data_IF_947983364950
#
_entry.id   IF_947983364950
#
_cell.length_a   1.000
_cell.length_b   1.000
_cell.length_c   1.000
_cell.angle_alpha   90.00
_cell.angle_beta   90.00
_cell.angle_gamma   90.00
#
_symmetry.space_group_name_H-M   'P 1'
#
loop_
_entity.id
_entity.type
_entity.pdbx_description
1 polymer ?
#
# COMPACT_ATOMS: atom_id res chain seq x y z
N UNK A 1 -14.19 -8.13 34.21
CA UNK A 1 -15.17 -7.85 32.97
C UNK A 1 -15.95 -8.95 32.04
N UNK A 2 -16.94 -9.06 31.70
CA UNK A 2 -17.15 -9.86 30.71
C UNK A 2 -18.16 -9.47 29.45
N UNK A 3 -17.78 -9.91 28.39
CA UNK A 3 -18.22 -9.64 26.61
C UNK A 3 -19.62 -10.81 26.78
N UNK A 4 -20.12 -9.72 26.33
CA UNK A 4 -21.92 -10.72 26.27
C UNK A 4 -21.71 -11.37 24.39
N UNK A 5 -21.91 -12.05 23.93
CA UNK A 5 -21.98 -12.97 22.97
C UNK A 5 -23.10 -12.16 22.51
N UNK A 6 -23.84 -12.75 21.33
CA UNK A 6 -25.58 -12.33 20.79
C UNK A 6 -26.18 -13.49 21.84
N UNK A 7 -25.51 -15.31 21.93
CA UNK A 7 -26.36 -15.82 22.24
C UNK A 7 -26.71 -15.51 23.40
N UNK A 8 -26.15 -14.77 24.66
CA UNK A 8 -26.46 -14.74 25.67
C UNK A 8 -26.97 -13.76 26.07
N UNK A 9 -27.84 -12.48 24.98
CA UNK A 9 -28.36 -11.56 25.37
C UNK A 9 -29.87 -11.99 24.56
N UNK A 10 -30.95 -12.27 25.53
CA UNK A 10 -32.47 -12.94 24.82
C UNK A 10 -32.45 -11.66 24.06
N UNK A 11 -33.01 -12.28 22.85
CA UNK A 11 -33.30 -11.49 21.98
C UNK A 11 -34.26 -10.57 21.87
N UNK A 12 -35.07 -10.28 22.79
CA UNK A 12 -35.97 -9.27 23.32
C UNK A 12 -34.95 -7.90 23.64
N UNK A 13 -33.79 -8.53 24.13
CA UNK A 13 -32.92 -7.12 24.34
C UNK A 13 -31.84 -6.58 22.65
N UNK A 14 -31.62 -8.32 22.43
CA UNK A 14 -30.43 -7.79 21.20
C UNK A 14 -31.21 -7.09 20.42
N UNK A 15 -32.35 -6.92 20.11
CA UNK A 15 -33.25 -6.09 18.79
C UNK A 15 -32.97 -4.48 19.28
N UNK A 16 -32.81 -3.94 20.51
CA UNK A 16 -32.78 -2.60 21.01
C UNK A 16 -31.51 -2.16 20.57
N UNK A 17 -30.36 -2.99 20.38
CA UNK A 17 -28.63 -2.89 19.99
C UNK A 17 -28.73 -2.52 18.89
N UNK A 18 -27.47 -1.66 17.98
CA UNK A 18 -27.45 -0.95 16.85
C UNK A 18 -26.40 -2.48 16.46
N UNK A 19 -26.83 -2.64 15.09
CA UNK A 19 -26.37 -3.46 14.72
C UNK A 19 -24.78 -3.50 14.25
N UNK A 20 -24.30 -4.81 14.60
CA UNK A 20 -22.59 -4.87 14.74
C UNK A 20 -21.95 -4.33 15.84
N UNK A 21 -22.60 -4.28 17.09
CA UNK A 21 -22.47 -3.74 18.35
C UNK A 21 -22.18 -5.20 19.25
N UNK A 22 -20.98 -4.51 20.24
CA UNK A 22 -20.67 -5.80 21.32
C UNK A 22 -20.55 -5.18 22.44
N UNK A 23 -21.24 -5.77 23.31
CA UNK A 23 -21.38 -4.98 24.89
C UNK A 23 -20.76 -6.04 26.03
N UNK A 24 -20.09 -4.90 26.66
CA UNK A 24 -18.97 -5.54 27.47
C UNK A 24 -19.75 -5.03 29.13
N UNK A 25 -19.50 -6.14 29.62
CA UNK A 25 -20.24 -5.61 31.52
C UNK A 25 -19.14 -5.33 32.41
N UNK A 26 -19.32 -4.44 32.72
CA UNK A 26 -17.89 -4.15 34.00
C UNK A 26 -18.66 -4.00 35.34
N UNK A 27 -18.35 -5.09 36.01
CA UNK A 27 -17.85 -5.45 37.37
C UNK A 27 -17.51 -4.81 38.27
N UNK A 28 -17.68 -3.85 38.64
CA UNK A 28 -16.76 -3.13 39.92
C UNK A 28 -16.92 -3.42 41.10
N UNK A 29 -16.10 -3.38 42.29
CA UNK A 29 -15.55 -3.76 43.89
C UNK A 29 -16.48 -2.77 44.12
N UNK A 30 -17.64 -3.09 45.33
CA UNK A 30 -18.42 -2.26 45.92
C UNK A 30 -17.60 -1.01 46.98
N UNK A 31 -18.17 0.08 47.04
CA UNK A 31 -16.55 1.66 47.22
C UNK A 31 -17.49 1.48 49.01
N UNK A 32 -16.65 1.61 49.64
CA UNK A 32 -16.63 2.15 51.08
C UNK A 32 -16.20 0.97 52.11
N UNK A 33 -15.52 -0.39 51.27
CA UNK A 33 -14.73 -1.41 52.25
C UNK A 33 -14.33 -0.67 53.71
N UNK A 34 -14.09 -1.33 54.42
CA UNK A 34 -13.32 -1.35 55.74
C UNK A 34 -12.16 -1.14 55.50
N UNK A 35 -11.55 -2.17 54.25
CA UNK A 35 -10.00 -2.03 54.44
C UNK A 35 -9.94 -1.18 53.18
N UNK A 36 -10.22 -0.67 52.53
CA UNK A 36 -9.69 0.02 51.69
C UNK A 36 -9.41 2.54 51.90
N UNK A 37 -8.61 2.38 50.59
CA UNK A 37 -8.42 4.19 50.97
C UNK A 37 -9.16 4.41 50.26
N UNK A 38 -9.81 5.90 50.65
CA UNK A 38 -11.01 6.66 49.94
C UNK A 38 -10.08 6.67 48.78
N UNK A 39 -9.18 7.28 48.58
CA UNK A 39 -8.57 7.51 47.37
C UNK A 39 -8.67 6.40 46.37
N UNK A 40 -8.40 4.70 46.49
CA UNK A 40 -8.76 3.89 45.94
C UNK A 40 -10.13 3.75 45.22
N UNK A 41 -11.30 4.25 45.75
CA UNK A 41 -12.42 4.21 45.82
C UNK A 41 -12.60 5.14 44.73
N UNK A 42 -12.46 6.55 44.84
CA UNK A 42 -12.25 7.86 43.96
C UNK A 42 -11.44 6.92 42.30
N UNK A 43 -10.62 6.37 42.11
CA UNK A 43 -9.75 5.91 41.23
C UNK A 43 -10.96 4.69 40.26
N UNK A 44 -10.95 3.81 41.12
CA UNK A 44 -12.07 2.80 40.75
C UNK A 44 -13.27 3.31 40.10
N UNK A 45 -13.83 4.44 40.60
CA UNK A 45 -14.77 5.41 40.43
C UNK A 45 -14.39 5.64 39.41
N UNK A 46 -13.37 6.62 38.79
CA UNK A 46 -13.51 7.29 37.51
C UNK A 46 -12.79 6.27 36.40
N UNK A 47 -11.98 5.27 36.67
CA UNK A 47 -12.08 4.12 35.46
C UNK A 47 -13.46 3.94 35.03
N UNK A 48 -13.97 3.61 35.86
CA UNK A 48 -15.43 2.85 35.56
C UNK A 48 -16.48 3.63 34.73
N UNK A 49 -16.11 5.16 35.35
CA UNK A 49 -16.84 6.21 34.30
C UNK A 49 -16.27 6.33 33.05
N UNK A 50 -15.21 6.62 32.82
CA UNK A 50 -14.06 7.20 31.84
C UNK A 50 -14.37 5.71 30.66
N UNK A 51 -14.36 4.81 31.23
CA UNK A 51 -14.40 3.80 30.28
C UNK A 51 -15.70 3.35 29.58
N UNK A 52 -16.72 3.39 30.37
CA UNK A 52 -18.33 3.13 30.37
C UNK A 52 -19.08 3.99 28.94
N UNK A 53 -20.19 3.83 28.61
CA UNK A 53 -20.77 4.42 27.73
C UNK A 53 -22.39 4.66 28.32
N UNK A 54 -22.23 3.63 29.46
CA UNK A 54 -23.57 3.74 30.17
C UNK A 54 -23.30 3.55 31.74
N UNK A 55 -23.29 4.09 32.92
CA UNK A 55 -22.79 3.68 33.85
C UNK A 55 -24.21 3.64 35.42
N UNK A 56 -24.00 2.68 35.78
CA UNK A 56 -25.16 2.03 36.80
C UNK A 56 -24.48 2.11 37.80
N UNK A 57 -25.15 2.96 38.40
CA UNK A 57 -24.93 2.86 40.11
C UNK A 57 -25.99 2.08 41.01
N UNK A 58 -25.42 1.62 41.44
CA UNK A 58 -26.30 0.60 42.42
C UNK A 58 -26.30 1.10 43.68
N UNK A 59 -27.35 1.42 44.55
CA UNK A 59 -27.39 1.83 46.35
C UNK A 59 -28.66 1.08 46.76
N UNK A 60 -28.25 0.51 47.90
CA UNK A 60 -29.96 0.22 48.65
C UNK A 60 -30.91 0.87 49.61
N UNK A 61 -31.69 0.88 49.58
CA UNK A 61 -32.75 1.37 50.58
C UNK A 61 -33.49 3.03 49.52
N UNK A 62 -32.89 4.33 50.27
CA UNK A 62 -33.61 4.79 49.38
C UNK A 62 -32.47 6.36 49.22
N UNK A 63 -32.79 7.23 48.18
CA UNK A 63 -32.05 8.29 48.01
C UNK A 63 -31.81 9.70 49.23
N UNK A 64 -30.87 9.03 49.92
CA UNK A 64 -30.90 10.14 51.10
C UNK A 64 -29.72 10.94 51.09
N UNK A 65 -29.05 11.97 51.65
CA UNK A 65 -28.15 11.92 51.86
C UNK A 65 -26.91 11.54 51.76
N UNK A 66 -26.64 10.41 53.10
CA UNK A 66 -25.24 9.85 53.01
C UNK A 66 -25.56 8.74 51.29
N UNK A 67 -26.37 9.00 50.60
CA UNK A 67 -26.47 8.04 49.04
C UNK A 67 -25.61 9.33 48.54
N UNK A 68 -26.29 10.80 48.47
CA UNK A 68 -25.46 11.29 48.07
C UNK A 68 -24.10 11.89 48.32
N UNK A 69 -23.80 12.16 49.48
CA UNK A 69 -22.60 12.18 49.62
C UNK A 69 -21.48 10.66 49.62
N UNK A 70 -22.15 9.73 49.10
CA UNK A 70 -21.08 8.51 48.27
C UNK A 70 -21.07 9.03 47.06
N UNK A 71 -21.97 9.70 46.46
CA UNK A 71 -21.67 10.12 44.87
C UNK A 71 -20.68 11.39 44.90
N UNK A 72 -20.15 12.00 46.22
CA UNK A 72 -19.09 13.47 46.21
C UNK A 72 -18.07 12.97 45.25
N UNK A 73 -18.12 11.80 45.15
CA UNK A 73 -16.65 11.09 44.32
C UNK A 73 -17.09 12.01 42.67
N UNK A 74 -18.05 11.99 42.18
CA UNK A 74 -18.53 12.53 41.23
C UNK A 74 -17.82 14.16 41.18
N UNK A 75 -17.71 15.04 42.12
CA UNK A 75 -17.60 16.02 42.35
C UNK A 75 -15.66 16.03 42.55
N UNK A 76 -14.99 14.99 42.51
CA UNK A 76 -13.74 14.36 42.72
C UNK A 76 -13.30 14.20 41.43
N UNK A 77 -13.75 13.69 40.53
CA UNK A 77 -14.03 13.03 38.77
C UNK A 77 -13.09 14.37 38.18
N UNK A 78 -13.75 15.32 39.08
CA UNK A 78 -13.52 16.75 37.59
C UNK A 78 -11.95 17.29 38.14
N UNK A 79 -11.41 16.84 39.30
CA UNK A 79 -10.10 17.39 39.94
C UNK A 79 -9.01 16.57 39.36
N UNK A 80 -9.93 14.80 38.88
CA UNK A 80 -8.73 14.08 39.11
C UNK A 80 -9.15 13.10 37.48
N UNK A 81 -9.59 13.80 36.53
CA UNK A 81 -9.32 13.75 35.26
C UNK A 81 -9.64 15.01 34.24
N UNK A 82 -8.26 14.97 33.55
CA UNK A 82 -8.53 16.20 32.63
C UNK A 82 -8.64 15.81 30.86
N UNK A 83 -9.17 16.48 30.07
CA UNK A 83 -9.58 16.56 29.22
C UNK A 83 -8.14 16.71 28.60
N UNK A 84 -7.46 17.86 28.33
CA UNK A 84 -6.48 18.04 28.13
C UNK A 84 -4.68 18.67 29.22
N UNK A 85 -3.79 18.55 29.01
CA UNK A 85 -2.70 18.82 29.83
C UNK A 85 -2.76 20.48 30.18
N UNK A 86 -3.23 21.40 29.38
CA UNK A 86 -2.32 22.90 29.47
C UNK A 86 -3.89 23.74 29.95
N UNK A 87 -4.32 22.66 30.91
CA UNK A 87 -5.96 23.39 31.42
C UNK A 87 -6.08 23.58 32.91
N UNK A 88 -5.68 24.76 33.30
CA UNK A 88 -5.77 25.01 35.04
C UNK A 88 -6.55 24.88 35.29
N UNK A 89 -7.83 25.28 34.45
CA UNK A 89 -9.38 24.62 34.90
C UNK A 89 -10.12 24.12 34.24
N UNK A 90 -11.07 23.02 34.60
CA UNK A 90 -12.19 22.22 33.57
C UNK A 90 -13.29 22.24 34.08
N UNK A 91 -14.25 23.18 33.57
CA UNK A 91 -15.45 22.81 33.85
C UNK A 91 -16.27 21.44 34.02
N UNK A 92 -16.73 20.70 35.04
CA UNK A 92 -17.67 20.07 34.89
C UNK A 92 -18.38 19.60 33.38
N UNK A 93 -19.49 20.95 32.55
CA UNK A 93 -19.65 20.72 31.61
C UNK A 93 -18.78 20.66 30.34
N UNK A 94 -17.95 20.49 30.33
CA UNK A 94 -16.65 20.61 29.48
C UNK A 94 -16.09 18.97 29.50
N UNK A 95 -16.68 18.19 30.38
CA UNK A 95 -15.96 16.90 31.19
C UNK A 95 -17.80 16.31 30.78
N UNK A 96 -18.37 16.74 30.70
CA UNK A 96 -20.01 16.10 30.08
C UNK A 96 -19.84 15.99 28.89
N UNK A 97 -19.52 16.04 27.97
CA UNK A 97 -18.79 15.68 26.79
C UNK A 97 -18.51 14.29 26.46
N UNK A 98 -17.99 13.61 27.61
CA UNK A 98 -16.82 12.34 27.57
C UNK A 98 -17.83 11.32 28.46
N UNK A 99 -19.15 11.98 29.69
CA UNK A 99 -19.52 11.35 30.88
C UNK A 99 -20.36 9.91 30.18
N UNK A 100 -20.38 9.16 30.88
CA UNK A 100 -21.75 8.14 30.02
C UNK A 100 -23.11 8.69 30.58
N UNK A 101 -23.87 7.96 29.82
CA UNK A 101 -25.65 7.85 30.44
C UNK A 101 -25.41 7.07 32.19
N UNK A 102 -26.21 8.34 32.32
CA UNK A 102 -26.69 7.50 33.72
C UNK A 102 -27.52 7.04 34.35
N UNK A 103 -27.47 5.90 35.31
CA UNK A 103 -28.53 5.03 35.62
C UNK A 103 -28.67 4.96 37.34
N UNK A 104 -29.37 5.18 38.04
CA UNK A 104 -29.29 4.80 39.14
C UNK A 104 -30.41 3.97 39.83
N UNK A 105 -29.91 2.52 40.27
CA UNK A 105 -30.72 1.53 40.68
C UNK A 105 -30.51 1.76 42.21
N UNK A 106 -31.79 1.67 42.55
CA UNK A 106 -32.28 1.74 43.87
C UNK A 106 -32.79 0.50 44.41
N UNK A 107 -32.14 -0.50 45.09
CA UNK A 107 -32.23 -1.58 45.22
C UNK A 107 -33.28 -1.81 46.71
N UNK A 108 -33.78 -2.42 47.33
CA UNK A 108 -34.69 -2.58 48.21
C UNK A 108 -35.59 -1.68 48.57
N UNK A 109 -36.66 -0.78 47.64
CA UNK A 109 -36.81 0.67 47.66
C UNK A 109 -38.12 -0.21 48.35
N UNK A 110 -38.59 0.49 49.72
CA UNK A 110 -39.80 0.84 50.34
C UNK A 110 -40.33 1.70 50.27
N UNK A 111 -39.95 2.93 49.60
CA UNK A 111 -40.93 4.19 49.23
C UNK A 111 -42.46 3.84 48.66
N UNK A 112 -43.15 4.50 48.43
CA UNK A 112 -44.31 4.92 47.67
C UNK A 112 -43.68 6.22 46.82
N UNK A 113 -43.32 5.65 46.02
CA UNK A 113 -43.62 6.99 44.92
C UNK A 113 -44.97 7.47 43.99
N UNK A 114 -45.06 8.61 45.52
CA UNK A 114 -46.44 9.35 45.37
C UNK A 114 -45.54 10.80 46.33
N UNK A 115 -45.91 11.67 45.71
CA UNK A 115 -45.52 12.99 46.02
C UNK A 115 -46.50 14.55 45.49
N UNK A 116 -47.11 15.09 46.05
CA UNK A 116 -47.99 16.36 46.08
C UNK A 116 -49.85 15.89 45.12
N UNK A 117 -50.02 14.83 46.10
CA UNK A 117 -50.79 14.09 45.74
C UNK A 117 -51.21 13.40 44.19
N UNK A 118 -50.19 13.06 43.56
CA UNK A 118 -49.96 11.94 42.62
C UNK A 118 -48.67 10.90 42.42
N UNK A 119 -49.04 9.69 41.94
CA UNK A 119 -48.00 8.99 41.65
C UNK A 119 -46.72 9.90 40.38
N UNK A 120 -45.29 9.77 40.72
CA UNK A 120 -44.25 10.02 40.43
C UNK A 120 -43.50 8.34 39.95
N UNK A 121 -42.78 9.09 38.44
CA UNK A 121 -41.65 8.03 38.13
C UNK A 121 -40.54 8.07 39.30
N UNK A 122 -40.03 7.32 38.93
CA UNK A 122 -38.18 6.77 39.80
C UNK A 122 -37.45 7.98 39.05
N UNK A 123 -37.47 8.07 38.00
CA UNK A 123 -36.95 9.52 37.23
C UNK A 123 -37.44 10.66 38.00
N UNK A 124 -38.47 10.76 38.24
CA UNK A 124 -38.69 12.29 39.39
C UNK A 124 -38.31 12.34 40.62
N UNK A 125 -38.85 11.42 41.33
CA UNK A 125 -37.79 11.01 42.52
C UNK A 125 -36.28 11.15 42.39
N UNK A 126 -35.56 11.05 41.50
CA UNK A 126 -34.24 11.34 41.31
C UNK A 126 -33.82 13.01 41.05
N UNK A 127 -34.38 13.36 40.26
CA UNK A 127 -34.55 14.78 39.80
C UNK A 127 -34.84 15.41 40.90
N UNK A 128 -35.92 15.30 41.52
CA UNK A 128 -36.33 16.18 43.05
C UNK A 128 -35.10 15.96 44.36
N UNK A 129 -34.75 14.64 44.24
CA UNK A 129 -33.41 14.32 45.02
C UNK A 129 -32.18 15.21 44.96
N UNK A 130 -32.43 15.68 43.48
CA UNK A 130 -31.24 16.48 43.41
C UNK A 130 -31.45 18.37 43.01
N UNK A 131 -32.38 17.96 43.55
CA UNK A 131 -32.72 20.07 43.91
C UNK A 131 -32.06 20.37 44.99
N UNK A 132 -31.45 22.09 44.18
CA UNK A 132 -30.65 22.74 45.34
C UNK A 132 -31.60 22.63 46.81
N UNK A 133 -30.80 22.43 48.16
CA UNK A 133 -31.27 22.90 49.46
C UNK A 133 -31.75 24.18 49.77
N UNK A 134 -32.77 24.76 50.09
CA UNK A 134 -32.51 26.72 50.83
C UNK A 134 -31.68 26.44 52.02
N UNK A 135 -30.96 27.27 52.14
CA UNK A 135 -30.13 28.23 52.79
C UNK A 135 -28.62 28.60 52.47
N UNK A 136 -27.88 29.39 52.75
CA UNK A 136 -26.83 29.40 52.88
C UNK A 136 -25.51 29.11 53.95
N UNK A 137 -25.75 28.25 54.99
CA UNK A 137 -24.83 27.64 55.46
C UNK A 137 -23.98 26.68 55.34
N UNK A 138 -22.77 26.61 55.35
CA UNK A 138 -21.56 25.61 55.03
C UNK A 138 -21.76 24.84 54.47
N UNK A 139 -22.30 23.71 55.09
CA UNK A 139 -23.23 22.41 54.75
C UNK A 139 -24.27 22.35 54.15
N UNK A 140 -24.43 22.70 53.93
CA UNK A 140 -25.91 23.36 52.27
C UNK A 140 -25.26 23.78 51.40
N UNK A 141 -23.81 24.64 51.28
CA UNK A 141 -23.50 24.66 50.19
C UNK A 141 -22.86 23.73 49.66
N UNK A 142 -21.87 22.77 50.67
CA UNK A 142 -21.48 21.02 50.08
C UNK A 142 -22.43 20.49 49.37
N UNK A 143 -23.43 20.29 50.19
CA UNK A 143 -24.16 19.77 49.87
C UNK A 143 -25.10 19.85 48.63
N UNK A 144 -25.37 21.16 48.03
CA UNK A 144 -25.65 22.19 47.01
C UNK A 144 -24.06 21.98 45.79
N UNK A 145 -23.20 21.44 45.90
CA UNK A 145 -22.05 21.36 45.33
C UNK A 145 -22.34 19.83 44.81
N UNK A 146 -22.73 19.40 45.52
CA UNK A 146 -22.44 17.35 45.56
C UNK A 146 -23.44 17.56 44.18
N UNK A 147 -24.52 17.92 44.68
CA UNK A 147 -26.04 18.11 43.66
C UNK A 147 -25.26 18.66 42.38
N UNK A 148 -24.64 19.54 42.35
CA UNK A 148 -24.71 20.57 40.95
C UNK A 148 -23.86 20.17 39.93
N UNK A 149 -22.86 18.76 40.67
CA UNK A 149 -21.35 18.22 40.16
C UNK A 149 -22.02 17.37 39.47
N UNK A 150 -23.60 16.49 39.91
CA UNK A 150 -23.62 15.39 39.35
C UNK A 150 -25.04 15.68 38.02
N UNK A 151 -25.67 16.86 38.30
CA UNK A 151 -26.33 17.15 37.43
C UNK A 151 -25.71 18.17 36.01
N UNK A 152 -24.95 18.75 36.49
CA UNK A 152 -23.52 18.98 35.71
C UNK A 152 -23.04 18.17 34.43
N UNK A 153 -22.21 17.06 35.36
CA UNK A 153 -21.39 15.92 34.73
C UNK A 153 -22.58 15.07 33.73
N UNK A 154 -23.43 14.47 34.80
CA UNK A 154 -24.27 13.31 33.79
C UNK A 154 -25.64 14.29 33.00
N UNK A 155 -25.62 14.50 31.95
CA UNK A 155 -26.05 15.25 31.63
C UNK A 155 -27.66 14.35 31.26
N UNK A 156 -27.60 13.23 30.58
CA UNK A 156 -28.36 12.52 30.69
C UNK A 156 -28.43 11.11 31.83
N UNK A 157 -29.60 11.01 32.82
CA UNK A 157 -29.95 10.52 34.24
C UNK A 157 -30.86 9.25 33.99
N UNK A 158 -31.52 8.38 34.39
CA UNK A 158 -32.24 7.83 34.49
C UNK A 158 -32.23 7.10 36.10
N UNK A 159 -33.48 6.52 36.33
CA UNK A 159 -33.59 5.97 37.75
C UNK A 159 -34.27 4.39 37.74
N UNK A 160 -34.13 3.85 38.47
CA UNK A 160 -35.10 2.57 38.61
C UNK A 160 -34.95 2.20 40.12
N UNK A 161 -36.24 1.64 40.50
CA UNK A 161 -36.32 0.89 42.04
C UNK A 161 -36.69 -0.54 41.97
N UNK A 162 -36.00 -1.14 42.58
CA UNK A 162 -36.61 -2.88 42.63
C UNK A 162 -36.03 -2.73 43.90
N UNK A 163 -37.99 -3.61 44.14
CA UNK A 163 -38.24 -3.83 45.29
C UNK A 163 -37.29 -5.48 46.21
N UNK A 164 -37.33 -5.54 47.55
CA UNK A 164 -36.78 -6.94 47.68
C UNK A 164 -37.14 -7.88 47.05
N UNK A 165 -35.93 -9.19 46.21
CA UNK A 165 -36.31 -10.03 45.07
C UNK A 165 -37.95 -10.86 46.06
N UNK A 166 -37.26 -11.43 47.51
CA UNK A 166 -37.71 -12.09 48.39
C UNK A 166 -38.01 -11.74 49.28
N UNK A 167 -38.87 -11.72 50.64
CA UNK A 167 -39.04 -11.83 51.98
C UNK A 167 -38.26 -12.36 53.26
N UNK A 168 -37.92 -13.64 52.71
CA UNK A 168 -37.51 -14.50 53.38
C UNK A 168 -35.53 -14.14 53.11
N UNK A 169 -35.28 -14.05 54.29
CA UNK A 169 -33.85 -13.59 54.50
C UNK A 169 -32.77 -15.38 54.51
N UNK A 170 -33.31 -16.46 54.44
CA UNK A 170 -32.40 -17.23 53.75
C UNK A 170 -32.66 -17.68 52.52
N UNK A 171 -34.14 -17.21 51.77
CA UNK A 171 -33.67 -17.04 50.16
C UNK A 171 -32.83 -16.34 49.43
N UNK A 172 -33.08 -14.84 50.41
CA UNK A 172 -31.90 -14.03 49.98
C UNK A 172 -30.58 -14.32 49.77
N UNK A 173 -30.17 -15.29 50.82
CA UNK A 173 -28.89 -15.97 50.38
C UNK A 173 -28.56 -16.33 49.51
N UNK A 174 -29.36 -17.26 48.84
CA UNK A 174 -30.01 -18.07 47.57
C UNK A 174 -30.10 -17.81 46.26
N UNK A 175 -30.21 -15.82 45.89
CA UNK A 175 -30.37 -15.85 44.91
C UNK A 175 -30.19 -16.46 43.93
N UNK A 176 -29.24 -16.63 43.74
CA UNK A 176 -28.86 -17.24 42.43
C UNK A 176 -28.89 -18.70 42.29
N UNK A 177 -29.23 -19.25 43.05
CA UNK A 177 -29.95 -20.70 42.61
C UNK A 177 -31.80 -20.72 42.28
N UNK A 178 -32.21 -19.80 42.83
CA UNK A 178 -33.36 -19.67 42.97
C UNK A 178 -34.15 -19.33 41.84
N UNK A 179 -35.18 -19.98 41.32
CA UNK A 179 -35.95 -20.33 40.09
C UNK A 179 -36.86 -18.92 40.36
N UNK A 180 -36.65 -18.36 38.71
CA UNK A 180 -37.47 -17.19 38.50
C UNK A 180 -38.64 -16.85 39.17
N UNK A 181 -39.50 -17.74 39.01
CA UNK A 181 -41.22 -17.98 39.43
C UNK A 181 -41.28 -17.63 41.50
N UNK A 182 -40.29 -18.32 42.06
CA UNK A 182 -40.14 -17.94 43.37
C UNK A 182 -39.62 -16.56 43.83
N UNK A 183 -39.26 -15.66 42.90
CA UNK A 183 -39.43 -13.81 43.32
C UNK A 183 -40.85 -13.63 43.12
N UNK A 184 -40.44 -11.94 43.83
CA UNK A 184 -41.82 -11.65 44.07
C UNK A 184 -42.18 -11.22 42.61
N UNK A 185 -43.37 -10.93 41.96
CA UNK A 185 -44.02 -10.58 40.34
C UNK A 185 -43.79 -9.13 40.45
N UNK A 186 -43.84 -8.50 41.69
CA UNK A 186 -43.05 -6.86 40.80
C UNK A 186 -41.49 -6.88 40.73
N UNK A 187 -41.27 -7.58 41.55
CA UNK A 187 -39.38 -7.63 41.60
C UNK A 187 -39.20 -7.89 39.69
N UNK A 188 -39.93 -9.32 39.36
CA UNK A 188 -39.30 -9.64 38.20
C UNK A 188 -39.70 -8.17 37.04
N UNK A 189 -41.27 -7.53 37.31
CA UNK A 189 -41.41 -6.99 36.27
C UNK A 189 -40.84 -5.42 36.62
N UNK A 190 -40.24 -5.09 37.62
CA UNK A 190 -39.24 -3.98 37.57
C UNK A 190 -37.64 -4.38 37.00
N UNK A 191 -37.47 -5.64 37.37
CA UNK A 191 -36.26 -6.17 36.47
C UNK A 191 -36.05 -6.27 35.31
N UNK A 192 -37.37 -6.62 34.69
CA UNK A 192 -37.63 -7.18 33.18
C UNK A 192 -37.34 -5.14 32.62
N UNK A 193 -38.06 -4.06 33.65
CA UNK A 193 -37.81 -2.88 32.99
C UNK A 193 -36.98 -2.06 33.42
N UNK A 194 -36.12 -2.35 34.21
CA UNK A 194 -34.76 -2.12 34.54
C UNK A 194 -33.83 -2.47 33.41
N UNK A 195 -33.99 -3.90 32.94
CA UNK A 195 -33.39 -4.41 31.99
C UNK A 195 -33.63 -3.95 30.36
N UNK A 196 -34.29 -3.81 30.11
CA UNK A 196 -35.18 -3.63 28.74
C UNK A 196 -34.41 -1.66 28.98
N UNK A 197 -34.51 -1.18 30.10
CA UNK A 197 -33.83 0.28 29.88
C UNK A 197 -32.19 0.55 29.84
N UNK A 198 -31.52 -0.54 30.53
CA UNK A 198 -30.55 -0.73 30.33
C UNK A 198 -29.61 -1.13 28.83
N UNK A 199 -30.69 -1.69 28.27
CA UNK A 199 -30.13 -1.89 26.76
C UNK A 199 -30.86 -0.91 25.53
N UNK A 200 -31.99 -0.42 25.89
CA UNK A 200 -32.23 1.12 24.83
C UNK A 200 -31.36 2.18 25.40
N UNK A 201 -30.45 2.06 26.61
CA UNK A 201 -30.10 3.43 26.95
C UNK A 201 -28.38 2.95 26.47
N UNK A 202 -28.09 1.56 26.41
CA UNK A 202 -26.87 1.14 26.03
C UNK A 202 -26.61 1.61 24.25
N UNK A 203 -25.10 2.63 24.65
CA UNK A 203 -24.84 3.07 23.39
C UNK A 203 -23.64 2.68 23.21
N UNK A 204 -23.11 2.70 21.63
CA UNK A 204 -21.24 2.63 21.36
C UNK A 204 -20.68 3.57 21.86
N UNK A 205 -19.68 3.03 22.59
CA UNK A 205 -18.40 4.23 23.34
C UNK A 205 -17.86 4.96 22.58
N UNK A 206 -18.06 6.58 22.56
CA UNK A 206 -16.84 7.72 21.57
C UNK A 206 -16.34 8.62 22.45
N UNK A 207 -15.59 8.94 21.67
CA UNK A 207 -14.24 9.66 22.38
C UNK A 207 -14.23 10.41 21.37
N UNK A 208 -13.92 11.86 21.33
CA UNK A 208 -13.85 12.91 20.26
C UNK A 208 -14.53 12.99 19.11
N UNK A 209 -16.31 12.23 18.96
CA UNK A 209 -16.60 12.04 18.22
C UNK A 209 -16.53 10.10 17.59
N UNK A 210 -15.43 9.81 17.70
CA UNK A 210 -15.00 8.49 17.02
C UNK A 210 -15.64 7.15 17.81
N UNK A 211 -15.92 5.95 17.10
CA UNK A 211 -16.47 4.75 17.62
C UNK A 211 -15.24 4.25 18.51
N UNK A 212 -15.24 3.66 19.86
CA UNK A 212 -14.24 2.65 20.37
C UNK A 212 -14.70 1.44 20.44
N UNK A 213 -13.31 0.77 19.66
CA UNK A 213 -13.46 -0.63 19.48
C UNK A 213 -12.96 -1.18 20.70
N UNK A 214 -12.87 -2.39 20.18
CA UNK A 214 -12.28 -3.36 21.67
C UNK A 214 -10.38 -3.40 21.77
N UNK A 215 -9.75 -2.97 20.36
CA UNK A 215 -8.57 -2.87 20.52
C UNK A 215 -8.42 -0.93 21.05
N UNK A 216 -9.04 -0.58 20.75
CA UNK A 216 -9.35 0.95 21.13
C UNK A 216 -9.24 1.02 23.05
N UNK A 217 -10.39 0.05 23.06
CA UNK A 217 -10.70 0.09 24.54
C UNK A 217 -9.54 -0.44 25.43
N UNK A 218 -8.86 -1.63 24.87
CA UNK A 218 -8.01 -1.96 25.71
C UNK A 218 -6.66 -0.66 26.00
N UNK A 219 -6.47 -0.30 24.85
CA UNK A 219 -4.94 0.79 24.94
C UNK A 219 -5.61 2.12 26.05
N UNK A 220 -7.03 2.20 25.93
CA UNK A 220 -7.45 3.24 27.05
C UNK A 220 -7.11 2.97 28.44
N UNK A 221 -7.84 1.48 28.51
CA UNK A 221 -7.34 0.91 29.86
C UNK A 221 -5.82 0.91 30.34
N UNK A 222 -5.31 0.87 29.71
CA UNK A 222 -3.52 0.47 29.48
C UNK A 222 -3.34 1.99 30.52
N UNK A 223 -3.85 3.01 29.28
CA UNK A 223 -3.11 4.44 29.48
C UNK A 223 -3.74 5.05 30.67
N UNK A 224 -4.95 4.79 31.13
CA UNK A 224 -5.87 5.06 32.64
C UNK A 224 -5.29 4.27 34.09
N UNK A 225 -5.11 2.98 33.91
CA UNK A 225 -4.47 2.39 34.76
C UNK A 225 -3.00 2.22 35.13
N UNK A 226 -1.87 2.88 33.82
CA UNK A 226 -0.90 3.44 34.39
C UNK A 226 -0.53 4.84 34.54
N UNK A 227 -1.96 5.93 34.37
CA UNK A 227 -1.57 6.92 34.87
C UNK A 227 -1.47 6.95 36.31
N UNK A 228 -2.44 6.06 36.57
CA UNK A 228 -3.21 6.71 38.17
C UNK A 228 -2.16 5.86 38.85
N UNK A 229 -1.79 4.32 38.07
CA UNK A 229 -0.36 3.81 39.31
C UNK A 229 0.72 4.78 39.25
N UNK A 230 0.88 5.41 38.44
CA UNK A 230 1.79 6.38 38.37
C UNK A 230 2.01 8.03 38.92
N UNK A 231 0.39 8.00 39.71
CA UNK A 231 0.70 8.62 40.40
C UNK A 231 -0.34 9.98 40.15
N UNK A 232 -0.41 10.15 38.70
CA UNK A 232 -0.93 10.89 37.92
C UNK A 232 -2.54 10.97 37.63
N UNK A 233 -2.58 12.34 36.95
CA UNK A 233 -4.31 12.33 36.61
C UNK A 233 -4.73 11.78 35.48
N UNK A 234 -5.35 10.71 35.14
CA UNK A 234 -5.60 10.70 33.89
C UNK A 234 -6.82 11.73 32.60
N UNK A 235 -5.82 11.62 31.59
CA UNK A 235 -6.28 12.52 30.67
C UNK A 235 -6.85 12.18 29.24
N UNK A 236 -7.95 12.06 29.13
CA UNK A 236 -8.72 11.51 28.05
C UNK A 236 -8.02 12.25 26.83
N UNK A 237 -7.40 12.96 26.41
CA UNK A 237 -6.95 13.91 25.47
C UNK A 237 -5.50 13.25 25.00
N UNK A 238 -4.69 13.15 26.06
CA UNK A 238 -3.57 11.95 25.71
C UNK A 238 -3.64 10.54 25.73
N UNK A 239 -4.52 10.12 26.31
CA UNK A 239 -4.80 8.61 26.49
C UNK A 239 -5.41 8.22 24.63
N UNK A 240 -6.61 9.10 24.20
CA UNK A 240 -6.60 9.16 23.29
C UNK A 240 -5.59 9.28 22.03
N UNK A 241 -5.08 9.95 22.08
CA UNK A 241 -3.87 10.66 21.25
C UNK A 241 -2.90 9.03 20.79
N UNK A 242 -2.63 8.55 22.08
CA UNK A 242 -1.85 7.13 22.22
C UNK A 242 -2.53 5.99 21.50
N UNK A 243 -3.80 5.95 22.10
CA UNK A 243 -4.67 5.30 20.95
C UNK A 243 -4.82 5.40 19.47
N UNK A 244 -4.88 6.65 18.98
CA UNK A 244 -4.74 7.20 17.83
C UNK A 244 -2.99 6.43 17.34
N UNK A 245 -2.43 7.02 17.94
CA UNK A 245 -0.95 6.67 17.35
C UNK A 245 -0.57 5.38 17.05
N UNK A 246 -1.32 4.15 17.67
CA UNK A 246 -0.51 2.71 18.05
C UNK A 246 -1.87 2.54 16.99
N UNK A 247 -3.18 2.38 16.74
CA UNK A 247 -3.83 1.93 15.78
C UNK A 247 -3.53 3.09 14.36
N UNK A 248 -2.68 3.86 14.04
CA UNK A 248 -2.65 4.12 12.96
C UNK A 248 -1.40 3.70 12.70
N UNK A 249 -0.39 3.44 13.39
CA UNK A 249 0.68 3.18 12.34
C UNK A 249 0.83 1.34 12.26
N UNK A 250 -0.56 0.70 13.24
CA UNK A 250 -0.90 -0.99 12.85
C UNK A 250 -1.34 -0.71 11.09
N UNK A 251 -2.56 0.44 11.06
CA UNK A 251 -3.27 0.09 10.30
C UNK A 251 -2.16 0.33 8.82
N UNK A 252 -1.54 1.46 9.10
CA UNK A 252 -0.37 1.72 8.53
C UNK A 252 0.52 0.18 7.71
N UNK A 253 1.22 0.18 8.51
CA UNK A 253 2.12 -1.85 8.58
C UNK A 253 0.88 -2.45 7.73
N UNK A 254 -0.14 -2.72 8.27
CA UNK A 254 -1.07 -4.22 7.50
C UNK A 254 -1.36 -4.08 6.43
N UNK A 255 -1.30 -2.24 6.22
CA UNK A 255 -1.98 -2.07 4.53
C UNK A 255 -0.50 -2.07 3.75
N UNK A 256 0.30 -1.48 4.14
CA UNK A 256 1.72 -1.04 3.14
C UNK A 256 2.27 -2.73 2.69
N UNK A 257 1.80 -3.62 4.10
CA UNK A 257 2.43 -4.79 3.98
C UNK A 257 0.86 -5.61 3.03
N UNK A 258 0.11 -5.56 3.05
CA UNK A 258 -0.92 -6.14 2.06
C UNK A 258 -0.50 -5.99 0.60
N UNK A 259 0.08 -4.69 0.37
CA UNK A 259 0.46 -3.94 -0.78
C UNK A 259 1.27 -4.93 -1.32
N UNK A 260 2.46 -4.62 -0.11
CA UNK A 260 3.87 -5.63 -0.77
C UNK A 260 3.35 -7.16 -0.82
N UNK A 261 2.67 -6.89 -0.57
CA UNK A 261 2.74 -9.10 -0.69
C UNK A 261 1.71 -9.62 -1.56
N UNK A 262 0.72 -8.53 -2.26
CA UNK A 262 0.15 -8.60 -3.67
C UNK A 262 1.03 -8.38 -4.40
N UNK A 263 2.17 -7.05 -4.54
CA UNK A 263 2.92 -6.88 -5.39
C UNK A 263 4.03 -7.97 -6.16
N UNK A 264 4.71 -8.60 -4.80
CA UNK A 264 5.30 -9.67 -4.48
C UNK A 264 4.83 -11.11 -5.12
N UNK A 265 3.41 -10.77 -5.16
CA UNK A 265 2.94 -12.64 -5.40
C UNK A 265 2.75 -12.17 -7.03
N UNK A 266 2.36 -10.71 -7.86
CA UNK A 266 2.27 -10.97 -8.86
C UNK A 266 4.06 -10.95 -9.91
N UNK A 267 4.99 -10.43 -8.99
CA UNK A 267 6.13 -10.62 -9.52
C UNK A 267 6.59 -12.07 -9.54
N UNK A 268 6.26 -12.93 -8.58
CA UNK A 268 6.50 -14.21 -8.49
C UNK A 268 6.18 -15.45 -9.37
N UNK A 269 4.86 -14.71 -9.94
CA UNK A 269 4.30 -15.58 -11.31
C UNK A 269 4.51 -14.85 -12.83
N UNK A 270 4.39 -13.53 -12.49
CA UNK A 270 5.03 -12.77 -14.27
C UNK A 270 6.17 -12.38 -13.85
N UNK A 271 6.94 -12.63 -14.97
CA UNK A 271 8.52 -11.71 -14.82
C UNK A 271 8.77 -10.54 -15.64
N UNK A 272 7.81 -10.21 -16.51
CA UNK A 272 8.20 -9.09 -17.48
C UNK A 272 6.43 -8.48 -17.61
N UNK A 273 6.40 -7.03 -17.40
CA UNK A 273 4.93 -6.57 -17.66
C UNK A 273 5.20 -5.68 -18.82
N UNK A 274 4.01 -4.89 -19.47
CA UNK A 274 3.91 -3.65 -19.95
C UNK A 274 3.44 -2.37 -18.95
N UNK A 275 3.89 -1.26 -19.12
CA UNK A 275 3.54 -0.48 -17.87
C UNK A 275 2.86 0.03 -17.96
N UNK A 276 1.70 -0.30 -19.07
CA UNK A 276 -0.16 0.17 -18.61
C UNK A 276 -0.31 -1.42 -17.82
N UNK A 277 -0.15 -2.37 -18.12
CA UNK A 277 -0.72 -3.61 -17.34
C UNK A 277 -0.09 -3.72 -15.88
N UNK A 278 1.07 -3.14 -15.46
CA UNK A 278 1.37 -3.04 -14.07
C UNK A 278 1.02 -1.75 -13.00
N UNK A 279 0.49 -0.90 -14.26
CA UNK A 279 -0.21 0.32 -13.78
C UNK A 279 -1.70 0.17 -13.19
N UNK A 280 -2.30 -1.27 -13.80
CA UNK A 280 -3.79 -1.37 -14.06
C UNK A 280 -3.69 -2.12 -12.38
N UNK A 281 -2.58 -2.88 -12.22
CA UNK A 281 -2.16 -4.22 -11.14
C UNK A 281 -1.94 -2.95 -9.50
N UNK A 282 -0.92 -2.05 -9.78
CA UNK A 282 -1.04 -1.47 -9.43
C UNK A 282 -2.39 -0.30 -8.75
N UNK A 283 -2.97 -0.23 -9.40
CA UNK A 283 -4.05 0.86 -8.72
C UNK A 283 -5.55 -0.44 -7.94
N UNK A 284 -5.35 -1.48 -8.80
CA UNK A 284 -5.84 -2.20 -8.14
C UNK A 284 -6.01 -2.47 -6.58
N UNK A 285 -4.34 -3.26 -6.56
CA UNK A 285 -3.90 -3.04 -5.61
C UNK A 285 -3.66 -1.88 -4.00
N UNK A 286 -3.41 -1.16 -4.63
CA UNK A 286 -3.40 0.48 -4.09
C UNK A 286 -5.02 0.81 -3.67
N UNK A 287 -6.04 0.18 -4.71
CA UNK A 287 -7.19 0.29 -3.87
C UNK A 287 -7.55 -0.49 -2.53
N UNK A 288 -7.00 -1.63 -2.56
CA UNK A 288 -7.71 -2.80 -1.68
C UNK A 288 -6.49 -2.30 -0.25
N UNK A 289 -5.22 -2.07 -0.52
CA UNK A 289 -4.87 -1.76 0.58
C UNK A 289 -5.44 -0.15 1.22
N UNK A 290 -5.89 0.63 0.78
CA UNK A 290 -6.45 1.61 0.70
C UNK A 290 -7.90 1.60 1.45
N UNK A 291 -8.36 0.29 1.25
CA UNK A 291 -10.16 -0.31 1.67
C UNK A 291 -9.39 -0.76 2.97
N UNK A 292 -8.92 -1.32 3.28
CA UNK A 292 -8.13 -2.06 4.98
C UNK A 292 -7.41 -0.77 5.30
N UNK A 293 -6.82 0.25 5.01
CA UNK A 293 -6.22 1.40 6.06
C UNK A 293 -7.66 2.06 6.62
N UNK A 294 -8.36 2.62 5.57
CA UNK A 294 -9.75 3.15 5.65
C UNK A 294 -10.29 2.78 6.54
N UNK A 295 -10.83 1.14 6.49
CA UNK A 295 -11.35 0.52 7.62
C UNK A 295 -10.92 0.64 9.42
N UNK A 296 -9.52 0.40 9.42
CA UNK A 296 -8.36 0.41 10.29
C UNK A 296 -8.55 1.53 10.91
N UNK A 297 -8.48 2.83 10.59
CA UNK A 297 -8.62 4.25 11.12
C UNK A 297 -10.25 5.05 11.08
N UNK A 298 -9.76 5.95 12.33
CA UNK A 298 -10.54 6.43 12.88
C UNK A 298 -10.12 7.62 12.03
N UNK A 299 -11.31 8.76 12.40
CA UNK A 299 -11.63 10.00 11.31
C UNK A 299 -9.89 10.80 11.71
N UNK A 300 -10.18 10.89 13.12
CA UNK A 300 -8.61 11.47 13.85
C UNK A 300 -7.61 11.01 13.27
N UNK A 301 -7.47 10.32 12.75
CA UNK A 301 -5.65 9.54 11.64
C UNK A 301 -5.98 10.18 10.44
N UNK A 302 -6.52 10.64 9.91
CA UNK A 302 -6.46 10.52 8.31
C UNK A 302 -5.34 11.42 7.84
N UNK A 303 -4.87 12.89 8.44
CA UNK A 303 -3.95 13.58 7.56
C UNK A 303 -2.62 12.84 7.57
N UNK A 304 -1.61 12.06 9.11
CA UNK A 304 -0.57 12.30 8.76
C UNK A 304 -0.13 10.82 8.42
N UNK A 305 -1.13 9.70 8.89
CA UNK A 305 -0.98 8.73 8.27
C UNK A 305 -1.17 8.43 6.87
N UNK A 306 -1.93 8.97 6.10
CA UNK A 306 -2.27 8.78 4.68
C UNK A 306 -1.42 9.56 4.38
N UNK A 307 -0.48 10.31 4.29
CA UNK A 307 0.61 10.82 3.82
C UNK A 307 1.77 10.03 3.64
N UNK A 308 1.65 9.55 4.90
CA UNK A 308 3.14 8.15 5.53
C UNK A 308 2.26 7.05 4.31
N UNK A 309 1.08 6.51 4.25
CA UNK A 309 0.24 6.09 3.23
C UNK A 309 0.70 5.84 2.08
N UNK A 310 0.28 6.85 1.36
CA UNK A 310 0.75 7.60 -0.09
C UNK A 310 1.97 7.51 -0.56
N UNK A 311 2.97 7.90 0.89
CA UNK A 311 4.18 7.75 0.20
C UNK A 311 4.47 6.38 0.18
N UNK A 312 4.26 5.94 1.15
CA UNK A 312 4.82 4.44 0.90
C UNK A 312 4.47 3.53 -0.16
N UNK A 313 3.11 3.43 -0.33
CA UNK A 313 3.00 2.64 -1.45
C UNK A 313 3.24 3.48 -2.74
N UNK A 314 3.82 4.73 -3.02
CA UNK A 314 4.49 5.41 -4.17
C UNK A 314 6.16 4.96 -4.33
N UNK A 315 6.46 4.90 -3.13
CA UNK A 315 7.61 4.58 -2.90
C UNK A 315 8.09 2.96 -3.42
N UNK A 316 7.47 2.29 -2.61
CA UNK A 316 7.11 0.77 -3.66
C UNK A 316 6.80 0.63 -4.79
N UNK A 317 6.23 1.47 -5.19
CA UNK A 317 5.63 1.27 -6.57
C UNK A 317 6.73 1.62 -7.85
N UNK A 318 7.85 2.76 -7.56
CA UNK A 318 8.50 3.32 -8.19
C UNK A 318 9.97 2.16 -8.13
N UNK A 319 10.24 1.25 -6.92
CA UNK A 319 10.85 -0.21 -6.99
C UNK A 319 10.95 -0.94 -8.08
N UNK A 320 9.60 -1.20 -7.57
CA UNK A 320 8.78 -2.43 -9.00
C UNK A 320 8.15 -1.66 -10.19
N UNK A 321 8.80 -0.60 -10.88
CA UNK A 321 8.49 -0.39 -12.08
C UNK A 321 9.80 -0.35 -12.44
N UNK A 322 11.05 -0.05 -11.46
CA UNK A 322 12.66 -0.05 -12.22
C UNK A 322 12.62 -1.36 -12.33
N UNK A 323 12.38 -2.34 -11.08
CA UNK A 323 12.69 -3.58 -11.34
C UNK A 323 11.67 -4.14 -12.59
N UNK A 324 10.73 -4.12 -13.03
CA UNK A 324 10.53 -4.26 -14.20
C UNK A 324 10.81 -4.43 -15.45
N UNK A 325 11.12 -2.75 -15.87
CA UNK A 325 12.18 -2.11 -17.05
C UNK A 325 13.42 -2.66 -16.84
N UNK A 326 14.33 -3.32 -15.53
CA UNK A 326 15.35 -3.47 -15.39
C UNK A 326 15.42 -5.37 -16.52
N UNK A 327 14.36 -5.73 -16.31
CA UNK A 327 14.10 -7.41 -16.10
C UNK A 327 13.42 -6.90 -18.17
N UNK A 328 13.02 -6.38 -18.21
CA UNK A 328 12.40 -6.04 -19.14
C UNK A 328 13.51 -5.86 -20.17
N UNK A 329 14.34 -4.94 -19.72
CA UNK A 329 16.06 -4.58 -20.81
C UNK A 329 16.81 -5.83 -20.44
N UNK A 330 16.84 -7.06 -20.11
CA UNK A 330 17.17 -7.91 -19.85
C UNK A 330 16.92 -9.26 -20.72
N UNK A 331 15.42 -9.38 -20.67
CA UNK A 331 14.43 -9.94 -21.44
C UNK A 331 14.94 -9.58 -23.35
N UNK A 332 14.67 -8.38 -23.22
CA UNK A 332 14.75 -7.57 -24.84
C UNK A 332 16.19 -7.64 -25.50
N UNK A 333 17.04 -7.83 -24.81
CA UNK A 333 18.51 -7.33 -24.97
C UNK A 333 19.06 -9.48 -25.51
N UNK A 334 18.76 -9.81 -24.58
CA UNK A 334 18.91 -11.73 -24.74
C UNK A 334 18.61 -12.26 -26.07
N UNK A 335 16.86 -11.79 -26.13
CA UNK A 335 16.27 -12.40 -27.21
C UNK A 335 16.57 -11.22 -28.96
N UNK A 336 16.79 -10.05 -28.66
CA UNK A 336 17.56 -9.76 -29.97
C UNK A 336 18.65 -10.18 -30.44
N UNK A 337 19.78 -10.21 -28.89
CA UNK A 337 21.22 -11.07 -29.49
C UNK A 337 21.13 -11.79 -30.06
N UNK A 338 19.96 -13.36 -29.38
CA UNK A 338 19.37 -14.53 -30.35
C UNK A 338 18.75 -14.44 -31.67
N UNK A 339 18.19 -13.57 -31.71
CA UNK A 339 17.22 -13.25 -32.84
C UNK A 339 18.69 -12.97 -34.34
N UNK A 340 19.66 -11.87 -33.93
CA UNK A 340 20.55 -11.35 -34.56
C UNK A 340 21.81 -12.50 -34.53
N UNK A 341 22.43 -13.21 -33.87
CA UNK A 341 22.90 -14.15 -34.00
C UNK A 341 22.07 -15.58 -35.22
N UNK A 342 21.34 -15.71 -35.28
CA UNK A 342 20.79 -16.19 -36.19
C UNK A 342 20.40 -16.26 -37.75
N UNK A 343 21.06 -14.78 -37.75
CA UNK A 343 21.06 -14.23 -38.92
C UNK A 343 22.05 -14.84 -39.63
N UNK A 344 21.50 -15.82 -40.88
CA UNK A 344 22.86 -16.40 -41.82
C UNK A 344 23.06 -15.37 -43.20
N UNK A 345 24.01 -14.53 -42.67
CA UNK A 345 24.89 -13.52 -43.53
C UNK A 345 24.56 -14.26 -45.10
N UNK A 346 25.37 -15.31 -44.85
CA UNK A 346 25.77 -16.48 -46.22
C UNK A 346 25.25 -16.41 -47.08
N UNK A 347 23.82 -16.64 -46.84
CA UNK A 347 22.24 -16.80 -47.87
C UNK A 347 21.87 -15.09 -48.49
N UNK A 348 22.61 -14.55 -48.23
CA UNK A 348 22.12 -12.98 -48.28
C UNK A 348 23.04 -12.32 -49.89
N UNK A 349 22.37 -11.78 -50.59
CA UNK A 349 23.32 -11.82 -52.03
C UNK A 349 22.99 -10.29 -52.32
N UNK A 350 22.15 -9.53 -51.95
CA UNK A 350 22.22 -8.36 -52.05
C UNK A 350 21.05 -7.80 -51.29
N UNK A 351 21.03 -6.33 -51.12
CA UNK A 351 20.49 -5.23 -50.31
C UNK A 351 19.39 -5.73 -50.08
N UNK A 352 18.28 -5.42 -50.77
CA UNK A 352 17.14 -5.53 -50.59
C UNK A 352 16.61 -7.05 -49.79
N UNK A 353 17.46 -7.99 -50.06
CA UNK A 353 16.95 -9.30 -49.39
C UNK A 353 17.62 -9.22 -47.79
N UNK A 354 19.43 -8.68 -47.48
CA UNK A 354 19.27 -8.02 -46.24
C UNK A 354 18.30 -7.36 -45.79
N UNK A 355 17.33 -6.03 -46.28
CA UNK A 355 16.49 -5.12 -45.59
C UNK A 355 15.17 -6.37 -45.26
N UNK A 356 14.62 -7.45 -45.97
CA UNK A 356 13.74 -8.09 -45.94
C UNK A 356 14.35 -8.99 -44.28
N UNK A 357 15.70 -9.49 -44.17
CA UNK A 357 15.67 -10.09 -43.05
C UNK A 357 15.31 -9.15 -41.81
N UNK A 358 15.87 -8.40 -42.00
CA UNK A 358 15.71 -7.61 -40.79
C UNK A 358 14.51 -6.65 -40.57
N UNK A 359 13.50 -6.77 -41.87
CA UNK A 359 12.21 -6.24 -41.17
C UNK A 359 11.44 -7.72 -40.74
N UNK A 360 11.76 -8.77 -41.31
CA UNK A 360 11.13 -10.32 -40.80
C UNK A 360 11.86 -9.97 -39.10
N UNK A 361 12.75 -10.31 -39.17
CA UNK A 361 13.61 -10.31 -37.29
C UNK A 361 13.01 -8.98 -36.43
N UNK A 362 12.74 -7.86 -36.87
CA UNK A 362 11.96 -6.47 -36.10
C UNK A 362 10.47 -7.31 -36.53
N UNK A 363 9.56 -6.91 -37.18
CA UNK A 363 7.88 -7.10 -36.94
C UNK A 363 7.81 -8.67 -36.68
N UNK A 364 8.06 -9.90 -37.37
CA UNK A 364 8.00 -11.05 -37.20
C UNK A 364 7.60 -12.26 -35.94
N UNK A 365 9.66 -11.65 -35.66
CA UNK A 365 10.07 -12.47 -34.53
C UNK A 365 10.29 -11.82 -33.34
N UNK A 366 11.00 -10.65 -33.28
CA UNK A 366 11.40 -9.76 -32.36
C UNK A 366 9.94 -8.84 -31.17
N UNK A 367 8.88 -8.63 -32.52
CA UNK A 367 8.04 -8.08 -31.90
C UNK A 367 6.67 -9.13 -30.91
N UNK A 368 6.83 -9.90 -31.27
CA UNK A 368 6.23 -11.75 -30.95
C UNK A 368 6.68 -11.76 -29.66
N UNK A 369 7.51 -11.98 -29.32
CA UNK A 369 8.16 -12.29 -27.97
C UNK A 369 8.70 -11.39 -27.12
N UNK A 370 9.22 -10.19 -27.72
CA UNK A 370 9.71 -8.83 -26.51
C UNK A 370 8.30 -8.53 -25.60
N UNK A 371 8.64 -8.08 -24.90
CA UNK A 371 7.97 -7.69 -24.03
C UNK A 371 8.10 -6.44 -23.00
N UNK A 372 7.44 -5.71 -22.71
CA UNK A 372 7.56 -4.84 -21.20
C UNK A 372 8.15 -2.92 -21.70
N UNK A 373 8.55 -2.02 -20.77
CA UNK A 373 8.78 -0.89 -21.56
C UNK A 373 10.23 -0.76 -22.04
N UNK A 374 11.04 -1.79 -22.43
CA UNK A 374 12.51 -1.35 -23.09
C UNK A 374 12.11 -1.93 -24.26
N UNK A 375 11.43 -2.69 -24.77
CA UNK A 375 11.16 -3.61 -25.83
C UNK A 375 11.32 -2.31 -27.06
N UNK A 376 11.02 -1.02 -27.21
CA UNK A 376 11.35 -0.45 -28.50
C UNK A 376 12.59 0.41 -27.94
N UNK A 377 13.19 0.35 -27.09
CA UNK A 377 14.40 1.52 -26.77
C UNK A 377 15.79 -0.14 -28.01
N UNK A 378 15.29 -0.88 -26.73
CA UNK A 378 16.40 -2.06 -26.89
C UNK A 378 16.34 -2.30 -28.76
N UNK A 379 15.57 -2.43 -29.36
CA UNK A 379 15.09 -2.59 -30.57
C UNK A 379 15.79 -1.60 -31.61
N UNK A 380 15.59 -0.45 -31.05
CA UNK A 380 16.02 0.90 -32.46
C UNK A 380 17.59 1.04 -31.75
N UNK A 381 18.27 0.65 -30.37
CA UNK A 381 19.41 0.78 -30.00
C UNK A 381 20.28 -0.57 -31.16
N UNK A 382 19.44 -1.49 -31.37
CA UNK A 382 20.67 -2.57 -32.55
C UNK A 382 20.25 -2.50 -33.60
N UNK A 383 19.04 -1.85 -34.34
CA UNK A 383 18.61 -1.42 -35.54
C UNK A 383 19.70 -0.39 -35.87
N UNK A 384 19.65 0.77 -35.22
CA UNK A 384 20.78 1.78 -35.54
C UNK A 384 22.30 1.09 -35.77
N UNK A 385 22.91 0.05 -35.42
CA UNK A 385 24.18 -0.70 -35.99
C UNK A 385 24.30 -1.89 -36.50
N UNK A 386 23.55 -2.75 -35.94
CA UNK A 386 23.76 -3.91 -36.88
C UNK A 386 23.56 -4.45 -38.13
N UNK A 387 22.28 -3.63 -38.62
CA UNK A 387 22.05 -3.55 -40.27
C UNK A 387 23.10 -2.94 -40.75
N UNK A 388 23.66 -1.81 -40.52
CA UNK A 388 24.75 -1.53 -40.89
C UNK A 388 25.72 -1.82 -41.55
N UNK A 389 26.05 -2.71 -39.85
CA UNK A 389 27.91 -3.74 -40.13
C UNK A 389 27.32 -4.67 -41.26
N UNK A 390 26.23 -6.02 -41.20
CA UNK A 390 25.84 -6.61 -41.82
C UNK A 390 26.29 -5.72 -43.53
N UNK A 391 25.15 -4.82 -43.58
CA UNK A 391 25.21 -4.28 -45.38
C UNK A 391 26.56 -3.62 -45.48
N UNK A 392 27.37 -3.03 -44.61
CA UNK A 392 28.97 -2.89 -44.96
C UNK A 392 29.79 -4.15 -45.83
N UNK A 393 29.33 -5.71 -44.36
CA UNK A 393 30.21 -6.76 -44.96
C UNK A 393 29.78 -6.99 -46.69
N UNK A 394 28.29 -6.77 -46.70
CA UNK A 394 27.68 -7.68 -48.06
C UNK A 394 28.29 -6.97 -49.15
N UNK A 395 28.54 -5.67 -49.01
CA UNK A 395 29.27 -4.51 -49.67
C UNK A 395 30.56 -4.72 -49.78
N UNK A 396 31.66 -5.40 -48.80
CA UNK A 396 32.86 -5.31 -48.94
C UNK A 396 32.91 -6.95 -49.72
N UNK A 397 32.28 -7.87 -49.09
CA UNK A 397 32.03 -8.80 -50.49
C UNK A 397 31.81 -8.91 -51.60
N UNK A 398 30.79 -8.31 -51.69
CA UNK A 398 30.60 -7.99 -53.38
C UNK A 398 31.73 -7.47 -54.31
N UNK A 399 32.36 -6.30 -53.40
CA UNK A 399 33.36 -5.92 -53.88
C UNK A 399 34.58 -6.79 -54.33
N UNK A 400 34.66 -7.45 -53.58
CA UNK A 400 35.73 -8.68 -53.90
C UNK A 400 34.87 -9.12 -54.61
N UNK A 401 34.06 -9.96 -55.01
CA UNK A 401 33.52 -10.79 -56.16
C UNK A 401 33.75 -9.92 -57.27
N UNK A 402 33.91 -8.66 -57.32
CA UNK A 402 33.52 -8.04 -58.99
C UNK A 402 35.54 -7.96 -58.96
N UNK A 403 36.49 -7.67 -58.07
CA UNK A 403 37.44 -7.62 -57.68
C UNK A 403 38.15 -8.11 -58.39
N UNK A 404 38.07 -10.08 -57.88
CA UNK A 404 38.20 -11.11 -58.63
C UNK A 404 37.84 -11.68 -60.02
N UNK A 405 36.76 -11.69 -60.59
CA UNK A 405 36.52 -11.36 -61.83
C UNK A 405 37.45 -10.44 -62.62
N UNK A 406 37.54 -9.73 -62.30
CA UNK A 406 38.50 -8.33 -62.97
C UNK A 406 39.48 -8.79 -63.17
N UNK A 407 40.32 -9.74 -62.21
CA UNK A 407 41.61 -10.04 -62.45
C UNK A 407 41.37 -11.44 -62.94
N UNK A 408 40.21 -12.14 -63.20
CA UNK A 408 40.64 -13.16 -63.64
C UNK A 408 40.73 -12.74 -64.97
N UNK A 409 40.18 -11.52 -65.76
CA UNK A 409 39.35 -10.97 -66.76
C UNK A 409 41.17 -10.68 -67.36
N UNK A 410 41.63 -9.76 -66.53
CA UNK A 410 42.98 -9.53 -66.72
C UNK A 410 44.17 -10.37 -66.96
N UNK A 411 44.29 -11.23 -66.21
CA UNK A 411 45.02 -12.43 -66.67
C UNK A 411 44.49 -13.55 -67.31
N UNK A 412 43.58 -13.14 -67.92
CA UNK A 412 42.95 -13.95 -69.23
C UNK A 412 43.70 -13.26 -70.55
N UNK A 413 43.29 -12.16 -70.37
CA UNK A 413 44.21 -10.44 -71.61
C UNK A 413 45.70 -10.73 -71.48
N UNK A 414 46.19 -10.89 -70.49
CA UNK A 414 47.85 -11.62 -70.43
C UNK A 414 48.25 -12.56 -70.83
N UNK A 415 47.29 -13.74 -70.86
CA UNK A 415 48.02 -14.80 -71.29
C UNK A 415 47.53 -15.03 -72.66
N UNK A 416 46.33 -14.26 -73.11
CA UNK A 416 46.18 -13.88 -74.98
C UNK A 416 47.57 -13.21 -75.40
N UNK A 417 47.54 -12.09 -74.16
CA UNK A 417 48.67 -11.40 -75.23
C UNK A 417 49.86 -11.47 -75.29
N UNK A 418 50.39 -12.65 -74.25
CA UNK A 418 51.81 -13.92 -74.60
C UNK A 418 51.82 -14.34 -75.24
N UNK A 419 51.13 -14.93 -76.13
CA UNK A 419 51.00 -15.95 -76.83
C UNK A 419 50.90 -15.11 -78.50
N UNK A 420 50.13 -13.81 -78.00
CA UNK A 420 50.19 -12.72 -79.78
C UNK A 420 51.73 -11.96 -79.74
N UNK A 421 52.05 -12.30 -79.01
CA UNK A 421 53.44 -11.66 -78.70
C UNK A 421 54.65 -12.58 -79.55
N UNK A 422 54.38 -13.92 -78.74
CA UNK A 422 55.10 -14.85 -79.27
C UNK A 422 54.91 -15.15 -80.75
N UNK A 423 53.57 -15.36 -81.49
CA UNK A 423 53.28 -15.50 -82.31
C UNK A 423 54.17 -14.37 -83.12
N UNK A 424 54.14 -12.80 -83.09
CA UNK A 424 54.51 -11.66 -83.49
C UNK A 424 56.16 -12.18 -83.64
N UNK A 425 56.87 -12.96 -83.15
CA UNK A 425 57.89 -12.72 -82.69
C UNK A 425 58.61 -13.56 -84.44
N UNK A 426 58.20 -14.70 -83.69
CA UNK A 426 58.11 -15.74 -84.95
C UNK A 426 58.06 -15.35 -86.51
N UNK A 427 56.85 -14.50 -86.30
CA UNK A 427 56.04 -13.34 -88.17
C UNK A 427 57.92 -12.96 -88.45
N UNK A 428 58.60 -11.81 -87.25
CA UNK A 428 59.16 -10.91 -87.52
C UNK A 428 60.76 -11.44 -87.45
N UNK A 429 60.91 -13.01 -87.21
CA UNK A 429 62.24 -13.86 -87.52
C UNK A 429 62.12 -14.07 -88.87
N UNK A 430 60.70 -14.26 -89.38
CA UNK A 430 60.43 -14.90 -90.63
C UNK A 430 60.90 -13.62 -91.99
N UNK A 431 60.32 -12.52 -91.43
CA UNK A 431 60.63 -11.27 -92.19
C UNK A 431 62.10 -10.73 -92.21
N UNK A 432 62.59 -10.95 -90.84
CA UNK A 432 64.19 -9.92 -91.03
C UNK A 432 64.56 -11.34 -91.82
N UNK A 433 64.77 -12.87 -91.65
CA UNK A 433 65.38 -13.92 -92.63
C UNK A 433 64.70 -13.69 -94.07
N UNK A 434 63.97 -13.41 -94.41
CA UNK A 434 63.71 -12.66 -95.82
C UNK A 434 64.11 -12.05 -96.31
N UNK A 435 64.41 -11.02 -95.39
CA UNK A 435 65.14 -9.80 -95.74
C UNK A 435 66.54 -9.57 -96.04
N UNK A 436 66.83 -10.52 -95.10
CA UNK A 436 68.49 -10.90 -95.11
C UNK A 436 69.01 -11.45 -96.25
N UNK A 437 68.09 -12.05 -96.45
CA UNK A 437 68.42 -13.27 -97.79
C UNK A 437 68.22 -12.58 -99.19
N UNK A 438 66.86 -11.03 -99.25
CA UNK A 438 67.43 -10.41 -100.72
C UNK A 438 68.65 -9.24 -100.29
N UNK A 439 69.25 -8.82 -98.91
CA UNK A 439 69.85 -8.30 -98.72
C UNK A 439 71.48 -8.83 -99.59
N UNK A 440 71.04 -9.78 -99.26
CA UNK A 440 72.88 -10.84 -99.96
C UNK A 440 72.64 -10.81 -101.18
N UNK A 441 71.63 -10.89 -101.65
CA UNK A 441 71.29 -11.44 -103.01
C UNK A 441 71.57 -9.91 -103.68
N UNK A 442 70.63 -9.20 -103.21
CA UNK A 442 71.30 -7.29 -103.14
C UNK A 442 72.58 -7.14 -103.68
N UNK A 443 73.67 -7.23 -102.42
CA UNK A 443 75.27 -7.16 -102.49
C UNK A 443 75.89 -8.09 -103.69
N UNK A 444 75.30 -9.64 -103.92
CA UNK A 444 76.16 -9.94 -105.06
C UNK A 444 75.77 -9.54 -106.12
N UNK A 445 74.48 -8.99 -106.14
CA UNK A 445 74.34 -8.31 -108.44
C UNK A 445 75.01 -7.26 -107.54
N UNK A 446 75.50 -6.14 -107.18
CA UNK A 446 76.10 -5.25 -106.44
C UNK A 446 77.68 -5.48 -106.90
N UNK A 447 77.84 -6.43 -106.16
CA UNK A 447 79.39 -6.83 -107.08
C UNK A 447 79.74 -7.32 -108.02
N UNK A 448 78.79 -8.12 -109.04
CA UNK A 448 78.45 -8.54 -109.98
C UNK A 448 78.66 -7.04 -111.24
N UNK A 449 77.60 -5.98 -110.86
CA UNK A 449 77.65 -5.00 -111.69
C UNK A 449 79.17 -3.96 -111.33
N UNK A 450 79.59 -4.01 -110.49
CA UNK A 450 81.09 -3.19 -110.26
C UNK A 450 82.00 -3.91 -111.09
N UNK A 451 81.67 -5.42 -111.06
CA UNK A 451 82.84 -5.54 -112.11
C UNK A 451 82.45 -5.46 -113.54
N UNK A 452 81.24 -5.81 -113.81
CA UNK A 452 80.57 -5.28 -115.56
C UNK A 452 81.36 -3.86 -115.73
N UNK A 453 81.34 -3.07 -114.73
CA UNK A 453 81.58 -1.48 -114.87
C UNK A 453 83.22 -1.27 -115.19
N UNK A 454 84.06 -2.31 -114.38
CA UNK A 454 85.43 -2.50 -114.53
C UNK A 454 85.92 -3.17 -115.79
N UNK A 455 84.47 -3.97 -116.16
CA UNK A 455 85.29 -4.15 -117.51
C UNK A 455 84.82 -3.40 -118.64
N UNK A 456 83.90 -2.79 -118.45
CA UNK A 456 83.42 -1.66 -119.93
C UNK A 456 84.61 -0.68 -119.64
N UNK A 457 84.96 -0.07 -118.50
CA UNK A 457 85.98 0.74 -118.55
C UNK A 457 87.49 0.42 -119.01
N UNK A 458 87.70 -1.21 -118.91
CA UNK A 458 88.88 -1.85 -119.49
C UNK A 458 88.28 -1.73 -120.92
N UNK A 459 87.61 -2.14 -121.93
CA UNK A 459 87.22 -1.70 -123.02
C UNK A 459 87.29 -0.56 -123.63
N UNK A 460 86.80 0.24 -123.29
CA UNK A 460 86.91 1.82 -123.41
C UNK A 460 88.18 2.57 -123.75
N UNK A 461 88.43 2.01 -122.74
CA UNK A 461 90.35 2.74 -122.37
C UNK A 461 90.64 1.64 -123.85
N UNK A 462 90.80 0.21 -124.11
CA UNK A 462 91.22 -0.41 -125.31
C UNK A 462 90.85 0.64 -126.88
N UNK A 463 89.56 0.76 -126.59
CA UNK A 463 89.18 1.54 -127.71
C UNK A 463 89.64 2.60 -128.31
N UNK A 464 89.96 3.22 -127.46
CA UNK A 464 90.67 4.66 -127.22
C UNK A 464 92.28 4.74 -127.49
N UNK A 465 93.06 3.38 -127.79
CA UNK A 465 94.22 3.20 -128.34
C UNK A 465 94.30 2.76 -129.37
N UNK A 466 93.08 2.65 -130.38
CA UNK A 466 93.25 2.04 -131.95
C UNK A 466 92.72 3.71 -132.56
#
# INVERSE_FOLDING_TARGET
MKLLDSDEIDDRFARLLPRGTRVLLLDTEGLGSYARSETFDVQLFSLSVLLSSLFIYNSTGSIDEAALDKLSLVVELTKHIRIQTDEDVQDARELAAFSPAFLWVVRDFSLKLHMDGHDISARQYLDKALLPIRGDVEQVRTKNLIRSSITAFFQERECKTLVRPVSDEKLLQKLDTLPRKDFRKEFIEQLDDFTTTVFKKTRVKRLFGEAVNGRMLVNLVHNYVDAINAGSVPTIGTAWQNVVQIEGERALKESLKLYKDRMNELFSVWKVMEAEELTVKHEQYLLDAGTLFRKATVAALSGTFEEQFRTGVSTMYAEYRKQNEMDSLTLCTNLINGLVADVQLEDVTDFDELSDVWTELADEKYHLEAKGPAKYKVLCDVLKKRPLEHARRLLERSIAKEAAKAERKIKEAQDQSAVDYERLNVLYGTVDGEWKRSLAMYNDLKEENGSLIQTIARLSLAINDM
#
